data_IF_149378939256
#
_entry.id   IF_149378939256
#
_cell.length_a   1.000
_cell.length_b   1.000
_cell.length_c   1.000
_cell.angle_alpha   90.00
_cell.angle_beta   90.00
_cell.angle_gamma   90.00
#
_symmetry.space_group_name_H-M   'P 1'
#
loop_
_entity.id
_entity.type
_entity.pdbx_description
1 polymer ?
#
# COMPACT_ATOMS: atom_id res chain seq x y z
N UNK A 1 -10.47 16.73 5.16
CA UNK A 1 -9.77 15.51 5.12
C UNK A 1 -8.56 15.44 5.23
N UNK A 2 -7.77 16.63 4.25
CA UNK A 2 -6.13 16.56 4.83
C UNK A 2 -6.06 16.57 5.84
N UNK A 3 -6.34 17.77 6.53
CA UNK A 3 -5.99 17.52 8.65
C UNK A 3 -6.19 16.57 9.46
N UNK A 4 -7.91 16.15 9.11
CA UNK A 4 -7.94 15.11 9.55
C UNK A 4 -6.83 13.78 9.86
N UNK A 5 -6.74 14.03 8.21
CA UNK A 5 -5.43 12.34 7.77
C UNK A 5 -4.05 12.36 8.87
N UNK A 6 -3.56 14.41 9.06
CA UNK A 6 -2.56 14.55 9.68
C UNK A 6 -2.47 14.35 10.92
N UNK A 7 -3.98 14.99 11.01
CA UNK A 7 -4.18 14.60 12.99
C UNK A 7 -3.79 12.78 13.30
N UNK A 8 -4.58 12.57 12.74
CA UNK A 8 -4.76 10.87 13.20
C UNK A 8 -3.20 10.19 12.66
N UNK A 9 -2.63 10.59 12.07
CA UNK A 9 -1.00 9.72 12.08
C UNK A 9 -0.16 10.62 12.85
N UNK A 10 -0.33 11.36 13.50
CA UNK A 10 0.64 12.42 14.16
C UNK A 10 0.53 12.47 15.74
N UNK A 11 -0.68 12.65 16.21
CA UNK A 11 -1.73 13.88 17.29
C UNK A 11 -2.37 12.79 17.96
N UNK A 12 -3.00 11.74 17.22
CA UNK A 12 -4.08 10.72 17.95
C UNK A 12 -2.99 9.30 18.65
N UNK A 13 -3.21 9.36 19.65
CA UNK A 13 -1.73 8.55 20.16
C UNK A 13 -3.40 7.28 20.58
N UNK A 14 -4.32 7.70 21.24
CA UNK A 14 -5.74 6.24 21.24
C UNK A 14 -5.64 5.33 19.87
N UNK A 15 -5.45 4.20 19.53
CA UNK A 15 -5.25 3.53 18.61
C UNK A 15 -6.90 3.07 18.09
N UNK A 16 -7.69 3.46 18.82
CA UNK A 16 -9.24 2.85 18.66
C UNK A 16 -9.86 4.11 17.81
N UNK A 17 -9.25 5.46 18.63
CA UNK A 17 -9.93 6.92 18.38
C UNK A 17 -9.20 7.10 16.41
N UNK A 18 -7.99 6.48 16.62
CA UNK A 18 -6.85 6.70 15.03
C UNK A 18 -8.04 6.01 14.02
N UNK A 19 -8.16 4.71 14.27
CA UNK A 19 -8.94 4.02 13.42
C UNK A 19 -9.73 4.06 12.95
N UNK A 20 -11.00 4.94 13.68
CA UNK A 20 -12.15 5.24 13.57
C UNK A 20 -12.06 6.71 12.62
N UNK A 21 -10.77 7.58 13.11
CA UNK A 21 -10.39 8.90 12.24
C UNK A 21 -10.25 8.09 10.94
N UNK A 22 -9.49 7.26 10.32
CA UNK A 22 -9.38 6.61 9.03
C UNK A 22 -10.60 6.00 8.30
N UNK A 23 -11.24 5.37 9.03
CA UNK A 23 -12.62 5.39 8.61
C UNK A 23 -13.35 5.88 7.80
N UNK A 24 -13.74 7.35 9.24
CA UNK A 24 -14.59 8.46 9.07
C UNK A 24 -14.02 8.93 7.93
N UNK A 25 -12.53 9.50 7.41
CA UNK A 25 -12.18 9.84 6.06
C UNK A 25 -12.26 9.32 5.32
N UNK A 26 -12.21 7.82 5.22
CA UNK A 26 -12.56 7.20 4.16
C UNK A 26 -14.24 6.97 3.53
N UNK A 27 -15.04 7.33 4.58
CA UNK A 27 -16.62 7.25 4.41
C UNK A 27 -16.36 9.19 3.84
N UNK A 28 -16.07 10.08 4.28
CA UNK A 28 -15.85 11.32 3.75
C UNK A 28 -15.71 11.31 2.26
N UNK A 29 -14.61 10.90 2.17
CA UNK A 29 -13.64 10.78 0.36
C UNK A 29 -15.04 10.01 -0.20
N UNK A 30 -15.68 9.29 0.34
CA UNK A 30 -16.69 8.44 -0.61
C UNK A 30 -17.90 9.63 -1.18
N UNK A 31 -18.55 9.98 -0.01
CA UNK A 31 -19.23 11.26 0.00
C UNK A 31 -18.67 12.27 -0.93
N UNK A 32 -17.33 12.72 -1.15
CA UNK A 32 -16.91 13.71 -2.08
C UNK A 32 -16.55 13.23 -3.36
N UNK A 33 -16.36 12.07 -3.52
CA UNK A 33 -15.81 11.50 -4.89
C UNK A 33 -17.93 11.37 -5.84
N UNK A 34 -18.55 11.77 -4.87
CA UNK A 34 -20.00 11.43 -5.74
C UNK A 34 -19.85 12.84 -6.51
N UNK A 35 -19.67 13.96 -5.34
CA UNK A 35 -20.05 15.13 -6.16
C UNK A 35 -18.97 15.79 -6.76
N UNK A 36 -17.93 15.32 -6.30
CA UNK A 36 -16.93 15.84 -6.93
C UNK A 36 -16.06 14.72 -7.73
N UNK A 37 -16.19 13.86 -8.95
CA UNK A 37 -15.84 12.76 -9.36
C UNK A 37 -14.39 12.73 -10.08
N UNK A 38 -14.01 14.22 -10.46
CA UNK A 38 -12.91 14.16 -11.10
C UNK A 38 -11.92 14.97 -10.48
N UNK A 39 -11.86 14.96 -8.76
CA UNK A 39 -11.29 14.92 -7.74
C UNK A 39 -10.37 14.05 -7.55
N UNK A 40 -8.96 14.22 -8.35
CA UNK A 40 -7.62 13.27 -7.82
C UNK A 40 -7.32 13.03 -6.72
N UNK A 41 -7.66 14.04 -5.52
CA UNK A 41 -6.91 13.52 -4.57
C UNK A 41 -8.17 13.74 -3.36
N UNK A 42 -9.10 13.47 -3.83
CA UNK A 42 -10.48 12.61 -2.90
C UNK A 42 -10.19 11.25 -3.20
N UNK A 43 -9.88 10.65 -4.25
CA UNK A 43 -9.47 8.89 -4.91
C UNK A 43 -8.36 8.72 -4.12
N UNK A 44 -7.08 9.69 -3.61
CA UNK A 44 -6.19 9.18 -3.18
C UNK A 44 -6.62 9.31 -1.92
N UNK A 45 -6.99 10.35 -0.83
CA UNK A 45 -6.72 10.49 0.38
C UNK A 45 -7.82 9.55 0.51
N UNK A 46 -8.99 8.95 0.10
CA UNK A 46 -9.49 7.60 0.26
C UNK A 46 -8.71 6.44 0.23
N UNK A 47 -7.83 5.91 -0.75
CA UNK A 47 -7.25 4.96 -0.69
C UNK A 47 -6.26 4.68 0.33
N UNK A 48 -4.99 5.99 1.20
CA UNK A 48 -4.48 6.45 1.89
C UNK A 48 -5.28 6.05 3.25
N UNK A 49 -6.57 6.54 3.58
CA UNK A 49 -7.34 6.07 5.23
C UNK A 49 -7.50 4.93 4.90
N UNK A 50 -8.12 4.24 4.01
CA UNK A 50 -7.77 2.78 4.18
C UNK A 50 -6.74 2.06 4.08
N UNK A 51 -5.59 2.15 3.50
CA UNK A 51 -4.03 1.84 4.07
C UNK A 51 -3.81 1.79 5.25
N UNK A 52 -3.84 3.15 6.16
CA UNK A 52 -3.77 3.15 7.40
C UNK A 52 -4.36 2.58 8.25
N UNK A 53 -5.91 2.67 7.79
CA UNK A 53 -7.05 1.46 8.72
C UNK A 53 -6.66 -0.13 8.98
N UNK A 54 -5.98 0.34 7.34
CA UNK A 54 -5.69 -1.72 7.32
C UNK A 54 -4.54 -2.05 7.87
N UNK A 55 -3.53 -1.44 8.20
CA UNK A 55 -2.21 -1.71 8.63
C UNK A 55 -2.76 -1.63 10.59
N UNK A 56 -4.01 -1.04 11.04
CA UNK A 56 -4.17 -1.07 12.53
C UNK A 56 -4.98 -2.06 12.82
N UNK A 57 -6.14 -3.30 11.42
CA UNK A 57 -6.88 -4.17 11.77
C UNK A 57 -5.58 -5.58 11.70
N UNK A 58 -6.59 -6.77 11.81
CA UNK A 58 -5.87 -8.40 11.34
C UNK A 58 -5.92 -8.15 9.83
N UNK A 59 -4.82 -8.64 9.07
CA UNK A 59 -5.08 -9.46 8.04
C UNK A 59 -6.33 -9.60 7.17
N UNK A 60 -6.82 -11.39 7.79
CA UNK A 60 -8.53 -11.60 7.64
C UNK A 60 -9.32 -10.65 7.90
N UNK A 61 -9.00 -9.70 8.95
CA UNK A 61 -10.61 -8.51 8.79
C UNK A 61 -10.33 -7.32 7.41
N UNK A 62 -9.29 -7.29 7.14
CA UNK A 62 -9.35 -6.95 6.23
C UNK A 62 -9.32 -7.25 4.81
N UNK A 63 -9.11 -8.40 4.42
CA UNK A 63 -9.28 -9.30 3.33
C UNK A 63 -10.25 -9.46 3.01
N UNK A 64 -11.52 -9.55 4.30
CA UNK A 64 -13.14 -9.88 4.64
C UNK A 64 -13.56 -8.85 3.84
N UNK A 65 -13.27 -7.48 4.12
CA UNK A 65 -13.27 -6.44 3.92
C UNK A 65 -13.44 -6.02 2.62
N UNK A 66 -12.26 -6.62 1.86
CA UNK A 66 -11.69 -6.09 0.56
C UNK A 66 -11.10 -5.14 0.48
N UNK A 67 -10.19 -4.55 1.43
CA UNK A 67 -9.35 -3.53 1.54
C UNK A 67 -8.40 -3.46 0.48
N UNK A 68 -7.66 -4.53 -0.11
CA UNK A 68 -6.62 -4.30 -0.68
C UNK A 68 -7.00 -4.08 -2.15
N UNK A 69 -8.36 -4.71 -2.67
CA UNK A 69 -8.82 -4.30 -3.53
C UNK A 69 -9.45 -2.90 -3.95
N UNK A 70 -10.31 -2.26 -2.79
CA UNK A 70 -10.25 -0.77 -2.66
C UNK A 70 -9.92 0.05 -2.79
N UNK A 71 -8.80 -0.07 -2.24
CA UNK A 71 -7.46 0.88 -2.28
C UNK A 71 -6.96 0.70 -3.36
N UNK A 72 -6.47 -0.37 -4.08
CA UNK A 72 -6.00 -0.24 -5.49
C UNK A 72 -7.15 0.48 -6.56
N UNK A 73 -8.14 0.34 -6.49
CA UNK A 73 -9.30 0.74 -7.15
C UNK A 73 -9.47 2.20 -7.09
N UNK A 74 -9.08 2.77 -5.75
CA UNK A 74 -9.00 4.35 -5.77
C UNK A 74 -7.79 5.08 -6.47
N UNK A 75 -6.45 4.33 -5.80
CA UNK A 75 -5.00 5.07 -6.60
C UNK A 75 -5.45 4.60 -8.29
N UNK A 76 -5.78 4.13 -8.78
CA UNK A 76 -5.74 4.13 -10.17
C UNK A 76 -6.93 4.88 -10.78
N UNK A 77 -7.85 5.01 -9.59
CA UNK A 77 -8.66 6.46 -10.01
C UNK A 77 -8.25 7.29 -10.05
N UNK A 78 -7.19 7.93 -8.90
CA UNK A 78 -6.42 8.79 -8.64
C UNK A 78 -5.65 9.28 -9.84
N UNK A 79 -4.74 7.99 -10.09
CA UNK A 79 -3.21 8.42 -11.41
C UNK A 79 -4.72 8.19 -12.63
N UNK A 80 -5.63 7.95 -13.22
CA UNK A 80 -6.29 7.79 -14.20
C UNK A 80 -6.66 9.44 -14.64
N UNK A 81 -6.99 10.24 -13.18
CA UNK A 81 -7.36 11.11 -12.92
C UNK A 81 -6.09 12.70 -13.23
N UNK A 82 -5.25 12.12 -12.90
CA UNK A 82 -4.18 13.06 -12.53
C UNK A 82 -2.85 11.65 -12.49
N UNK A 83 -2.23 11.77 -13.97
CA UNK A 83 -0.91 10.31 -13.58
C UNK A 83 -0.27 11.30 -13.48
N UNK A 84 0.74 12.00 -12.95
CA UNK A 84 1.36 13.07 -12.17
C UNK A 84 1.65 13.30 -10.74
N UNK A 85 0.38 12.58 -10.09
CA UNK A 85 0.39 12.32 -8.60
C UNK A 85 0.99 12.00 -8.12
N UNK A 86 2.00 12.20 -7.89
CA UNK A 86 3.21 11.51 -6.92
C UNK A 86 3.15 10.79 -6.11
N UNK A 87 2.35 11.06 -4.91
CA UNK A 87 2.18 10.75 -3.42
C UNK A 87 0.96 9.27 -4.13
N UNK A 88 0.04 9.93 -5.00
CA UNK A 88 -0.65 8.33 -5.51
C UNK A 88 0.40 6.93 -6.23
N UNK A 89 1.32 7.72 -6.96
CA UNK A 89 2.40 6.49 -6.49
C UNK A 89 3.23 5.94 -5.81
N UNK A 90 3.53 6.54 -4.91
CA UNK A 90 4.47 5.85 -3.58
C UNK A 90 3.20 4.90 -2.97
N UNK A 91 1.94 5.88 -2.90
CA UNK A 91 0.93 4.77 -2.68
C UNK A 91 0.86 3.55 -2.59
N UNK A 92 0.86 3.67 -4.51
CA UNK A 92 0.63 2.45 -5.08
C UNK A 92 1.69 1.50 -5.43
N UNK A 93 2.94 2.04 -5.08
CA UNK A 93 4.30 1.20 -4.28
C UNK A 93 4.51 0.35 -3.30
N UNK A 94 4.09 1.62 -2.80
CA UNK A 94 3.78 0.64 -0.66
C UNK A 94 2.71 -0.55 -1.23
N UNK A 95 1.46 -0.41 -1.82
CA UNK A 95 0.43 -1.58 -1.88
C UNK A 95 0.97 -2.99 -2.89
N UNK A 96 1.66 -2.32 -3.81
CA UNK A 96 1.86 -3.88 -4.34
C UNK A 96 3.02 -4.18 -3.25
N UNK A 97 4.16 -3.63 -2.80
CA UNK A 97 4.51 -4.45 -1.99
C UNK A 97 4.28 -5.08 -0.64
N UNK A 98 3.36 -4.11 0.15
CA UNK A 98 2.46 -5.08 1.10
C UNK A 98 1.67 -6.24 1.06
N UNK A 99 0.78 -5.77 -0.45
CA UNK A 99 0.29 -7.24 -0.65
C UNK A 99 1.22 -8.36 -1.08
N UNK A 100 2.28 -8.18 -1.48
CA UNK A 100 3.04 -9.39 -1.64
C UNK A 100 3.89 -9.93 -0.20
N UNK A 101 3.91 -8.95 0.77
CA UNK A 101 4.47 -8.97 1.99
C UNK A 101 3.35 -10.24 2.54
N UNK A 102 2.21 -9.40 3.09
CA UNK A 102 0.96 -10.11 3.52
C UNK A 102 0.58 -11.68 3.18
N UNK A 103 0.47 -11.86 1.89
CA UNK A 103 0.00 -13.21 0.87
C UNK A 103 0.71 -13.44 0.41
N UNK A 104 2.07 -13.45 -0.03
CA UNK A 104 2.71 -13.83 -0.60
C UNK A 104 2.76 -13.71 -1.95
N UNK A 105 4.19 -13.89 -3.15
CA UNK A 105 3.58 -12.95 -4.50
C UNK A 105 2.99 -13.90 -5.70
N UNK A 106 2.47 -14.81 -5.33
CA UNK A 106 1.25 -15.88 -5.94
C UNK A 106 0.03 -15.37 -5.69
N UNK A 107 -0.37 -15.56 -4.85
CA UNK A 107 -1.74 -15.07 -4.28
C UNK A 107 -1.99 -13.58 -4.56
N UNK A 108 -0.85 -12.44 -4.16
CA UNK A 108 -1.03 -11.51 -4.38
C UNK A 108 -1.23 -10.89 -6.25
N UNK A 109 -0.29 -11.49 -6.56
CA UNK A 109 -0.28 -11.65 -8.30
C UNK A 109 -1.93 -12.14 -8.86
N UNK A 110 -1.92 -13.81 -8.64
CA UNK A 110 -3.04 -13.85 -8.76
C UNK A 110 -4.91 -13.39 -8.45
N UNK A 111 -4.62 -13.08 -6.67
CA UNK A 111 -6.11 -12.19 -6.66
C UNK A 111 -6.21 -10.66 -6.70
N UNK A 112 -4.76 -10.08 -6.38
CA UNK A 112 -4.74 -8.29 -6.42
C UNK A 112 -3.93 -7.96 -7.63
N UNK A 113 -3.39 -9.07 -8.37
CA UNK A 113 -2.36 -8.11 -9.75
C UNK A 113 -1.57 -7.55 -9.04
N UNK A 114 -0.89 -7.99 -7.76
CA UNK A 114 0.35 -7.35 -7.21
C UNK A 114 1.70 -7.65 -7.66
N UNK A 115 2.52 -6.90 -7.83
CA UNK A 115 4.07 -7.49 -8.65
C UNK A 115 4.69 -6.26 -8.27
N UNK A 116 6.55 -7.02 -8.15
CA UNK A 116 7.14 -6.56 -8.01
C UNK A 116 8.11 -5.46 -8.33
N UNK A 117 8.15 -5.91 -9.68
CA UNK A 117 8.17 -4.71 -10.39
C UNK A 117 7.64 -3.63 -10.77
N UNK A 118 5.66 -3.85 -10.59
CA UNK A 118 4.97 -2.86 -10.79
C UNK A 118 5.42 -1.92 -9.59
N UNK A 119 6.13 -2.05 -7.93
CA UNK A 119 6.16 -1.81 -7.09
C UNK A 119 7.24 -0.61 -7.39
N UNK A 120 8.20 -1.16 -7.71
CA UNK A 120 9.62 -0.54 -8.00
C UNK A 120 9.02 0.67 -9.59
N UNK A 121 8.52 0.61 -10.07
CA UNK A 121 8.20 1.47 -11.05
C UNK A 121 7.57 2.17 -10.76
N UNK A 122 6.59 2.29 -9.78
CA UNK A 122 5.68 3.20 -9.23
C UNK A 122 6.64 4.43 -8.06
N UNK A 123 7.66 3.57 -7.25
CA UNK A 123 8.50 4.53 -6.59
C UNK A 123 9.53 5.29 -7.38
N UNK A 124 10.04 4.84 -8.52
CA UNK A 124 10.68 5.63 -9.28
C UNK A 124 10.25 6.68 -9.77
N UNK A 125 8.65 6.83 -10.76
CA UNK A 125 7.89 7.84 -11.22
C UNK A 125 7.81 8.58 -10.15
N UNK A 126 7.75 8.10 -8.90
CA UNK A 126 7.39 9.28 -7.91
C UNK A 126 8.57 10.31 -7.63
N UNK A 127 9.62 9.37 -7.67
CA UNK A 127 11.15 10.08 -7.76
C UNK A 127 11.50 10.99 -8.48
N UNK A 128 10.81 10.55 -9.98
CA UNK A 128 10.76 11.41 -11.03
C UNK A 128 10.17 12.36 -10.82
N UNK A 129 9.05 12.20 -10.25
CA UNK A 129 7.82 13.33 -10.01
C UNK A 129 8.43 14.73 -9.01
N UNK A 130 9.02 14.13 -8.30
CA UNK A 130 9.50 14.79 -6.74
C UNK A 130 11.18 14.07 -6.28
N UNK A 131 12.01 14.55 -6.33
CA UNK A 131 13.13 14.13 -6.83
C UNK A 131 13.75 14.18 -4.85
N UNK A 132 12.86 14.98 -4.28
CA UNK A 132 13.31 15.31 -3.13
C UNK A 132 12.27 14.62 -2.17
N UNK A 133 11.84 13.96 -2.33
CA UNK A 133 10.32 13.34 -1.47
C UNK A 133 11.58 12.37 -0.62
N UNK A 134 11.49 12.73 0.69
CA UNK A 134 11.77 11.82 1.63
C UNK A 134 11.35 10.42 2.18
N UNK A 135 9.62 10.82 1.71
CA UNK A 135 8.73 9.79 1.60
C UNK A 135 8.87 8.74 1.27
N UNK A 136 9.40 9.16 -0.39
CA UNK A 136 9.22 7.90 -1.83
C UNK A 136 10.37 7.20 -1.24
N UNK A 137 11.65 8.34 -0.99
CA UNK A 137 13.18 7.26 -0.27
C UNK A 137 12.83 6.12 0.57
N UNK A 138 12.26 6.73 1.49
CA UNK A 138 11.80 5.72 2.78
C UNK A 138 10.80 4.66 2.79
N UNK A 139 9.62 4.59 1.89
CA UNK A 139 9.00 3.83 1.48
C UNK A 139 9.06 2.86 0.09
N UNK A 140 10.08 3.21 -0.55
CA UNK A 140 10.98 2.10 -1.54
C UNK A 140 12.14 1.51 -0.79
N UNK A 141 12.63 2.26 -0.02
CA UNK A 141 13.92 1.71 0.53
C UNK A 141 13.11 0.68 2.23
N UNK A 142 12.02 1.07 2.26
CA UNK A 142 11.03 -0.22 2.88
C UNK A 142 10.75 -1.67 2.54
N UNK A 143 10.21 -1.09 1.20
CA UNK A 143 9.47 -2.19 0.05
C UNK A 143 10.65 -2.84 -0.35
N UNK A 144 11.83 -2.33 -0.99
CA UNK A 144 12.97 -2.73 -0.94
C UNK A 144 13.61 -3.63 -0.20
N UNK A 145 13.78 -3.84 0.94
CA UNK A 145 14.51 -4.31 2.49
C UNK A 145 13.68 -5.53 2.77
N UNK A 146 12.34 -5.57 2.64
CA UNK A 146 11.46 -6.79 3.09
C UNK A 146 11.33 -7.78 1.54
N UNK A 147 11.46 -7.24 0.43
CA UNK A 147 11.63 -8.15 -0.36
C UNK A 147 12.91 -8.74 -0.93
N UNK A 148 13.64 -8.32 -0.24
CA UNK A 148 15.54 -8.77 0.28
C UNK A 148 15.34 -10.00 1.04
N UNK A 149 14.73 -9.59 1.95
CA UNK A 149 14.56 -10.35 3.73
C UNK A 149 13.25 -11.63 2.67
N UNK A 150 12.45 -11.76 2.36
CA UNK A 150 11.82 -12.97 1.78
C UNK A 150 12.39 -13.39 0.63
N UNK A 151 12.95 -13.01 -0.16
CA UNK A 151 14.18 -14.10 -1.11
C UNK A 151 15.17 -14.48 -0.54
N UNK A 152 15.77 -13.84 0.55
CA UNK A 152 17.08 -14.66 1.27
C UNK A 152 16.41 -15.76 2.25
N UNK A 153 15.44 -15.78 3.23
CA UNK A 153 14.62 -16.57 3.82
C UNK A 153 14.40 -18.04 2.70
N UNK A 154 13.69 -17.85 1.46
CA UNK A 154 13.24 -18.56 0.27
C UNK A 154 14.51 -19.30 -0.44
N UNK A 155 15.76 -18.86 -0.60
CA UNK A 155 17.04 -19.20 -0.84
C UNK A 155 17.39 -20.14 -0.03
N UNK A 156 17.18 -19.62 1.79
CA UNK A 156 17.86 -20.54 2.59
C UNK A 156 16.79 -21.62 2.85
N UNK A 157 15.60 -21.63 2.73
CA UNK A 157 14.59 -23.09 2.96
C UNK A 157 15.01 -24.13 1.75
N UNK A 158 15.26 -23.73 0.64
CA UNK A 158 15.23 -24.20 -0.82
C UNK A 158 16.67 -25.18 -0.60
N UNK A 159 17.55 -24.39 -0.04
CA UNK A 159 19.19 -24.95 -0.17
C UNK A 159 19.12 -26.49 1.00
N UNK A 160 18.29 -25.71 2.34
CA UNK A 160 17.97 -26.77 3.37
C UNK A 160 17.18 -28.23 2.87
N UNK A 161 16.79 -27.92 1.84
CA UNK A 161 15.89 -28.80 1.31
C UNK A 161 16.76 -30.06 -0.26
N UNK A 162 17.96 -29.57 -0.47
CA UNK A 162 18.78 -30.35 -1.26
C UNK A 162 19.82 -31.25 -0.73
N UNK A 163 19.92 -30.35 0.58
CA UNK A 163 20.98 -30.79 1.60
C UNK A 163 20.33 -32.58 2.11
N UNK A 164 19.26 -32.77 2.37
CA UNK A 164 18.59 -34.12 2.82
C UNK A 164 18.22 -34.86 2.02
N UNK A 165 18.47 -34.29 0.67
CA UNK A 165 18.49 -35.21 -0.47
C UNK A 165 19.46 -36.50 -1.04
N UNK A 166 20.62 -35.11 -0.91
CA UNK A 166 21.69 -36.25 -1.30
C UNK A 166 22.91 -36.84 -0.20
N UNK A 167 21.77 -37.37 1.57
CA UNK A 167 22.46 -38.28 2.23
C UNK A 167 21.41 -39.72 2.40
N UNK A 168 20.39 -39.81 1.33
CA UNK A 168 19.88 -40.97 1.18
C UNK A 168 20.06 -42.07 -0.08
#
# INVERSE_FOLDING_TARGET
>A
NKAAMIYANHLEEDEDARLKLFEDIAERCVALQKTEPKNANAWYIHAYALGRYSQGISVGKALAQGLGGNIKNSLDQALNLQPRHADAHIALGTWHSEIIDKVGSMVGGLTYGAKKDASEKHFHTALDLNPDSAIARTEYAVASSASAALSAAFNSSASASDGLAATA
#
